data_IF_247699861600
#
_entry.id   IF_247699861600
#
_cell.length_a   1.000
_cell.length_b   1.000
_cell.length_c   1.000
_cell.angle_alpha   90.00
_cell.angle_beta   90.00
_cell.angle_gamma   90.00
#
_symmetry.space_group_name_H-M   'P 1'
#
loop_
_entity.id
_entity.type
_entity.pdbx_description
1 polymer ?
#
# COMPACT_ATOMS: atom_id res chain seq x y z
N UNK A 1 -2.67 -5.47 -23.50
CA UNK A 1 -4.26 -4.93 -22.70
C UNK A 1 -3.69 -3.00 -22.23
N UNK A 2 -3.41 -3.66 -20.92
CA UNK A 2 -2.82 -2.18 -20.70
C UNK A 2 -1.95 -1.00 -21.67
N UNK A 3 -0.97 -1.23 -21.61
CA UNK A 3 -0.25 -0.18 -22.44
C UNK A 3 -0.55 0.10 -23.67
N UNK A 4 -1.23 -1.11 -24.51
CA UNK A 4 -2.25 -0.56 -25.57
C UNK A 4 -3.84 -0.30 -25.46
N UNK A 5 -4.17 -0.01 -24.38
CA UNK A 5 -5.48 0.49 -24.26
C UNK A 5 -6.26 -0.80 -24.60
N UNK A 6 -6.17 -1.71 -24.71
CA UNK A 6 -7.25 -2.98 -25.58
C UNK A 6 -7.60 -3.57 -24.07
N UNK A 7 -9.06 -2.96 -24.03
CA UNK A 7 -9.42 -4.07 -22.80
C UNK A 7 -10.13 -5.32 -23.48
N UNK A 8 -10.38 -5.13 -24.66
CA UNK A 8 -11.20 -6.21 -25.22
C UNK A 8 -10.31 -7.28 -25.48
N UNK A 9 -9.17 -7.63 -25.04
CA UNK A 9 -8.18 -8.81 -25.57
C UNK A 9 -8.12 -9.43 -23.93
N UNK A 10 -8.35 -8.58 -22.89
CA UNK A 10 -8.36 -8.64 -21.48
C UNK A 10 -9.73 -9.58 -21.03
N UNK A 11 -10.90 -8.78 -21.34
CA UNK A 11 -12.41 -9.51 -20.94
C UNK A 11 -12.77 -10.90 -21.27
N UNK A 12 -12.42 -11.52 -21.69
CA UNK A 12 -12.59 -12.96 -21.82
C UNK A 12 -11.81 -13.71 -20.93
N UNK A 13 -10.37 -13.30 -20.66
CA UNK A 13 -9.29 -13.86 -19.12
C UNK A 13 -10.23 -13.59 -18.06
N UNK A 14 -10.38 -12.17 -18.03
CA UNK A 14 -10.87 -11.52 -16.74
C UNK A 14 -12.16 -12.43 -16.57
N UNK A 15 -13.12 -12.50 -17.14
CA UNK A 15 -14.40 -13.46 -17.25
C UNK A 15 -14.48 -14.67 -16.33
N UNK A 16 -13.04 -15.12 -17.18
CA UNK A 16 -13.02 -17.12 -16.70
C UNK A 16 -12.51 -16.82 -15.37
N UNK A 17 -11.39 -15.83 -15.08
CA UNK A 17 -10.81 -15.43 -13.46
C UNK A 17 -11.49 -15.44 -12.59
N UNK A 18 -13.12 -14.84 -13.19
CA UNK A 18 -14.17 -13.85 -12.08
C UNK A 18 -14.40 -16.01 -11.94
N UNK A 19 -15.07 -16.01 -12.47
CA UNK A 19 -16.06 -17.68 -12.81
C UNK A 19 -14.88 -18.58 -12.05
N UNK A 20 -13.46 -18.87 -11.86
CA UNK A 20 -12.89 -19.62 -11.23
C UNK A 20 -12.82 -19.14 -9.79
N UNK A 21 -12.89 -17.63 -9.58
CA UNK A 21 -12.67 -17.13 -8.07
C UNK A 21 -14.15 -17.65 -7.17
N UNK A 22 -15.63 -17.40 -8.10
CA UNK A 22 -16.91 -18.19 -7.80
C UNK A 22 -16.69 -19.73 -7.39
N UNK A 23 -16.13 -20.48 -8.44
CA UNK A 23 -16.11 -21.81 -7.88
C UNK A 23 -15.38 -21.79 -6.76
N UNK A 24 -14.46 -21.47 -6.17
CA UNK A 24 -12.89 -21.47 -5.13
C UNK A 24 -13.77 -20.90 -4.05
N UNK A 25 -14.40 -19.53 -4.30
CA UNK A 25 -15.19 -19.71 -2.68
C UNK A 25 -16.74 -20.16 -2.53
N UNK A 26 -17.04 -21.28 -3.39
CA UNK A 26 -18.07 -22.11 -3.44
C UNK A 26 -17.77 -23.13 -2.44
N UNK A 27 -16.11 -23.69 -3.36
CA UNK A 27 -15.89 -24.80 -2.53
C UNK A 27 -15.05 -24.19 -0.89
N UNK A 28 -14.54 -23.31 -0.80
CA UNK A 28 -14.11 -22.74 0.54
C UNK A 28 -15.31 -23.01 1.23
N UNK A 29 -16.37 -22.46 1.34
CA UNK A 29 -17.30 -22.00 2.28
C UNK A 29 -18.78 -21.86 1.47
N UNK A 30 -19.36 -22.77 0.82
CA UNK A 30 -20.84 -22.73 -0.28
C UNK A 30 -22.14 -21.88 0.76
N UNK A 31 -22.01 -21.45 2.67
CA UNK A 31 -23.36 -21.05 2.86
C UNK A 31 -22.76 -19.78 2.86
N UNK A 32 -22.21 -18.95 2.32
CA UNK A 32 -21.65 -17.37 2.14
C UNK A 32 -21.64 -17.25 0.91
N UNK A 33 -22.24 -15.68 0.75
CA UNK A 33 -21.68 -15.49 -0.52
C UNK A 33 -20.19 -15.14 -1.16
N UNK A 34 -19.93 -15.65 -2.12
CA UNK A 34 -18.32 -15.15 -2.65
C UNK A 34 -17.75 -13.75 -2.34
N UNK A 35 -18.26 -12.87 -2.43
CA UNK A 35 -17.97 -11.76 -1.80
C UNK A 35 -17.08 -11.68 0.17
N UNK A 36 -18.13 -12.16 0.76
CA UNK A 36 -17.59 -12.64 2.03
C UNK A 36 -16.69 -13.45 2.09
N UNK A 37 -16.69 -13.99 1.63
CA UNK A 37 -15.47 -15.62 2.02
C UNK A 37 -14.63 -14.85 0.87
N UNK A 38 -14.25 -14.28 0.04
CA UNK A 38 -12.89 -13.23 -0.05
C UNK A 38 -12.64 -12.18 0.93
N UNK A 39 -13.39 -11.58 1.27
CA UNK A 39 -13.19 -10.43 2.42
C UNK A 39 -12.68 -10.88 3.52
N UNK A 40 -13.05 -12.52 3.83
CA UNK A 40 -12.52 -12.84 5.15
C UNK A 40 -11.52 -13.52 4.69
N UNK A 41 -11.03 -13.61 3.86
CA UNK A 41 -9.47 -13.83 3.72
C UNK A 41 -8.63 -12.74 3.88
N UNK A 42 -8.97 -11.32 3.73
CA UNK A 42 -7.69 -10.64 3.68
C UNK A 42 -8.30 -9.79 4.96
N UNK A 43 -9.44 -9.98 5.87
CA UNK A 43 -9.94 -9.41 7.20
C UNK A 43 -11.18 -9.98 7.69
N UNK A 44 -10.07 -10.98 8.56
CA UNK A 44 -10.83 -12.23 9.31
C UNK A 44 -12.32 -10.98 9.88
N UNK A 45 -13.33 -11.66 10.39
CA UNK A 45 -14.48 -11.37 10.78
C UNK A 45 -15.19 -9.91 10.24
N UNK A 46 -14.19 -9.55 9.16
CA UNK A 46 -15.07 -7.80 8.20
C UNK A 46 -16.13 -8.45 7.50
N UNK A 47 -17.06 -7.92 7.82
CA UNK A 47 -18.46 -7.68 6.69
C UNK A 47 -18.85 -6.24 6.22
N UNK A 48 -19.29 -6.50 4.80
CA UNK A 48 -19.80 -5.62 4.14
C UNK A 48 -20.23 -4.80 5.16
N UNK A 49 -21.24 -4.52 5.50
CA UNK A 49 -21.90 -4.04 6.69
C UNK A 49 -21.13 -3.43 6.98
N UNK A 50 -20.02 -3.50 7.59
CA UNK A 50 -18.86 -2.55 8.15
C UNK A 50 -17.97 -1.71 7.33
N UNK A 51 -17.96 -2.26 6.03
CA UNK A 51 -17.59 -1.41 5.21
C UNK A 51 -18.20 -0.72 4.56
N UNK A 52 -19.72 -0.50 4.36
CA UNK A 52 -20.82 0.39 3.89
C UNK A 52 -20.31 1.74 4.93
N UNK A 53 -20.68 1.55 6.23
CA UNK A 53 -21.09 1.92 7.21
C UNK A 53 -19.19 2.60 7.34
N UNK A 54 -18.13 2.26 7.20
CA UNK A 54 -17.24 2.70 7.31
C UNK A 54 -16.83 3.83 5.68
N UNK A 55 -17.22 3.48 4.81
CA UNK A 55 -17.31 4.44 3.58
C UNK A 55 -18.78 5.52 3.24
N UNK A 56 -19.66 5.12 3.97
CA UNK A 56 -20.43 6.44 4.19
C UNK A 56 -19.90 7.36 4.99
N UNK A 57 -19.40 7.18 6.56
CA UNK A 57 -18.65 8.07 7.37
C UNK A 57 -17.63 8.79 6.33
N UNK A 58 -16.54 7.67 5.80
CA UNK A 58 -15.45 9.01 5.10
C UNK A 58 -16.03 9.57 4.19
N UNK A 59 -16.65 9.01 2.76
CA UNK A 59 -17.18 9.88 2.11
C UNK A 59 -18.55 11.57 2.52
N UNK A 60 -18.78 11.24 3.38
CA UNK A 60 -19.27 12.10 4.38
C UNK A 60 -18.74 13.15 4.27
N UNK A 61 -17.31 12.74 5.09
CA UNK A 61 -16.60 14.23 5.18
C UNK A 61 -15.69 14.04 4.44
N UNK A 62 -15.01 13.75 3.76
CA UNK A 62 -13.77 14.14 2.39
C UNK A 62 -14.50 14.64 1.24
N UNK A 63 -15.64 14.36 0.80
CA UNK A 63 -16.85 14.77 -0.38
C UNK A 63 -16.59 16.42 0.66
N UNK A 64 -17.16 17.22 1.19
CA UNK A 64 -17.36 18.54 1.79
C UNK A 64 -15.96 18.71 1.91
N UNK A 65 -14.77 18.07 2.18
CA UNK A 65 -13.43 18.71 2.30
C UNK A 65 -12.95 18.94 1.17
N UNK A 66 -12.78 18.14 0.15
CA UNK A 66 -12.68 18.12 -1.24
C UNK A 66 -12.94 19.13 -1.73
N UNK A 67 -14.52 19.29 -1.45
CA UNK A 67 -14.80 20.70 -2.06
C UNK A 67 -14.68 22.19 -1.65
N UNK A 68 -14.09 22.38 -0.43
CA UNK A 68 -13.85 23.66 0.09
C UNK A 68 -12.59 23.72 0.16
N UNK A 69 -11.15 22.55 -0.18
CA UNK A 69 -9.94 22.75 -0.66
C UNK A 69 -10.36 23.38 -2.35
N UNK A 70 -10.92 23.19 -3.22
CA UNK A 70 -11.26 23.23 -4.60
C UNK A 70 -11.52 24.67 -4.59
N UNK A 71 -12.68 25.02 -4.03
CA UNK A 71 -12.61 26.82 -3.46
C UNK A 71 -12.08 27.46 -3.11
N UNK A 72 -11.30 27.05 -1.94
CA UNK A 72 -9.90 27.54 -1.50
C UNK A 72 -8.97 27.99 -2.55
N UNK A 73 -8.68 26.97 -3.50
CA UNK A 73 -7.72 27.14 -4.70
C UNK A 73 -8.25 27.71 -5.71
N UNK A 74 -9.57 28.01 -6.02
CA UNK A 74 -10.25 29.09 -6.82
C UNK A 74 -10.18 30.25 -6.34
N UNK A 75 -10.43 30.54 -5.46
CA UNK A 75 -10.31 32.07 -4.63
C UNK A 75 -8.86 32.42 -4.11
N UNK A 76 -8.10 31.27 -4.08
CA UNK A 76 -6.93 31.78 -3.56
C UNK A 76 -5.70 31.26 -5.40
N UNK A 77 -5.70 31.65 -6.04
CA UNK A 77 -5.41 31.53 -7.58
C UNK A 77 -4.06 32.49 -6.99
N UNK A 78 -2.86 31.79 -7.18
CA UNK A 78 -1.23 32.23 -7.57
C UNK A 78 -0.85 32.55 -5.95
N UNK A 79 -1.83 31.91 -5.25
CA UNK A 79 -1.22 32.30 -3.62
C UNK A 79 -1.15 30.26 -3.02
N UNK A 80 -1.17 29.14 -3.95
CA UNK A 80 -0.90 27.88 -3.48
C UNK A 80 0.40 27.24 -3.64
N UNK A 81 0.97 26.37 -2.54
CA UNK A 81 1.65 25.64 -2.66
C UNK A 81 2.42 25.37 -4.14
N UNK A 82 3.38 26.01 -4.61
CA UNK A 82 4.14 25.75 -6.19
C UNK A 82 4.97 24.84 -6.17
N UNK A 83 5.02 24.10 -6.54
CA UNK A 83 5.74 22.42 -7.07
C UNK A 83 7.15 22.90 -7.92
N UNK A 84 6.87 24.27 -8.38
CA UNK A 84 7.54 24.16 -9.96
C UNK A 84 9.13 24.93 -10.17
N UNK A 85 9.52 24.83 -8.24
CA UNK A 85 10.99 25.09 -8.06
C UNK A 85 11.25 23.53 -8.01
N UNK A 86 10.64 22.50 -7.50
CA UNK A 86 10.82 21.08 -7.88
C UNK A 86 10.80 20.36 -8.73
N UNK A 87 10.05 20.96 -9.90
CA UNK A 87 10.08 20.43 -10.96
C UNK A 87 11.17 20.73 -12.13
N UNK A 88 11.74 21.45 -11.88
CA UNK A 88 13.04 21.82 -12.52
C UNK A 88 14.47 21.30 -12.20
N UNK A 89 14.40 20.94 -10.45
CA UNK A 89 15.79 20.29 -9.94
C UNK A 89 15.70 18.89 -10.18
N UNK A 90 17.25 18.27 -9.94
CA UNK A 90 17.41 17.18 -9.98
C UNK A 90 17.92 16.57 -8.72
N UNK A 91 17.30 15.58 -8.24
CA UNK A 91 18.05 14.70 -7.52
C UNK A 91 18.51 13.88 -7.51
N UNK A 92 19.49 13.29 -6.84
CA UNK A 92 20.45 12.04 -7.87
C UNK A 92 20.27 11.21 -7.14
N UNK A 93 20.39 9.79 -7.45
CA UNK A 93 19.77 8.17 -6.94
C UNK A 93 20.96 8.21 -5.37
N UNK A 94 22.22 8.39 -5.50
CA UNK A 94 22.49 8.17 -4.76
C UNK A 94 22.24 9.13 -3.09
N UNK A 95 22.02 10.30 -3.08
CA UNK A 95 21.48 11.26 -1.95
C UNK A 95 20.45 10.91 -1.54
N UNK A 96 19.16 10.45 -2.46
CA UNK A 96 18.35 9.42 -2.41
C UNK A 96 17.97 8.70 -1.63
N UNK A 97 19.20 7.64 -1.59
CA UNK A 97 19.24 6.69 -1.22
C UNK A 97 19.60 6.39 0.17
N UNK A 98 20.72 7.49 0.51
CA UNK A 98 21.38 8.14 1.98
C UNK A 98 20.42 8.98 3.03
N UNK A 99 19.04 9.37 2.02
CA UNK A 99 17.88 10.06 3.04
C UNK A 99 17.06 8.74 3.33
N UNK A 100 16.74 8.01 2.34
CA UNK A 100 15.92 7.28 2.58
C UNK A 100 16.25 5.99 3.87
N UNK A 101 17.62 5.15 3.87
CA UNK A 101 18.11 4.75 4.52
C UNK A 101 18.21 5.45 6.46
N UNK A 102 18.40 6.48 5.91
CA UNK A 102 18.34 7.59 7.23
C UNK A 102 17.27 7.47 7.63
N UNK A 103 15.96 8.24 6.99
CA UNK A 103 14.79 7.95 7.55
C UNK A 103 13.73 6.43 7.73
N UNK A 104 14.17 5.48 7.13
CA UNK A 104 14.04 4.13 7.33
C UNK A 104 14.74 3.81 9.37
N UNK A 105 15.86 4.44 8.78
CA UNK A 105 16.80 4.00 10.17
C UNK A 105 15.87 4.73 11.63
N UNK A 106 15.66 6.01 11.34
CA UNK A 106 15.14 7.13 12.18
C UNK A 106 13.97 6.53 12.97
N UNK A 107 13.09 5.68 11.94
CA UNK A 107 11.70 5.47 11.93
C UNK A 107 11.68 4.27 12.99
N UNK A 108 13.27 3.42 13.19
CA UNK A 108 13.23 2.38 13.62
C UNK A 108 13.42 0.71 13.30
N UNK A 109 13.32 1.26 12.01
CA UNK A 109 13.41 -0.09 10.92
C UNK A 109 15.13 -0.57 11.11
N UNK A 110 15.23 -1.89 11.68
CA UNK A 110 16.58 -2.67 11.41
C UNK A 110 17.30 -3.01 11.05
N UNK A 111 18.08 -1.83 10.50
CA UNK A 111 19.11 -2.81 9.28
C UNK A 111 19.99 -3.89 9.03
N UNK A 112 19.90 -4.10 10.31
CA UNK A 112 20.68 -5.40 10.64
C UNK A 112 19.49 -6.63 10.03
N UNK A 113 18.27 -6.10 10.08
CA UNK A 113 17.13 -7.50 10.32
C UNK A 113 16.59 -7.26 8.89
N UNK A 114 17.34 -6.74 8.08
CA UNK A 114 16.68 -5.90 6.61
C UNK A 114 17.43 -5.06 6.05
N UNK A 115 16.69 -4.86 4.88
CA UNK A 115 17.76 -4.02 3.69
C UNK A 115 16.83 -3.34 3.04
N UNK A 116 17.25 -1.86 2.07
CA UNK A 116 16.45 -0.89 1.49
C UNK A 116 16.80 -1.39 -0.25
N UNK A 117 16.16 -1.18 -1.12
CA UNK A 117 16.47 -1.43 -2.40
C UNK A 117 15.37 -0.53 -3.02
N UNK A 118 15.85 -0.60 -4.64
CA UNK A 118 15.33 -0.55 -5.90
C UNK A 118 14.40 -1.37 -6.22
N UNK A 119 13.33 -0.75 -6.72
CA UNK A 119 12.36 -1.74 -7.40
C UNK A 119 11.18 -1.29 -8.34
N UNK A 120 10.81 -2.25 -9.62
CA UNK A 120 9.62 -1.30 -10.29
C UNK A 120 8.47 -0.78 -9.41
N UNK A 121 8.10 -1.23 -8.27
CA UNK A 121 6.69 -1.18 -7.64
C UNK A 121 7.29 -1.62 -6.15
N UNK A 122 7.33 -0.65 -5.37
CA UNK A 122 7.79 -0.81 -3.97
C UNK A 122 7.06 -1.34 -3.16
N UNK A 123 8.00 -2.48 -2.40
CA UNK A 123 6.82 -3.05 -1.48
C UNK A 123 7.47 -3.70 -0.09
N UNK A 124 7.11 -4.21 0.93
CA UNK A 124 7.23 -4.95 1.96
C UNK A 124 7.56 -6.11 2.00
N UNK A 125 8.85 -7.24 2.07
CA UNK A 125 8.49 -8.59 1.81
C UNK A 125 9.24 -9.58 2.86
N UNK A 126 8.57 -10.10 4.12
CA UNK A 126 9.26 -10.70 5.09
C UNK A 126 9.54 -12.42 4.65
N UNK A 127 11.02 -12.59 4.63
CA UNK A 127 11.26 -14.35 4.80
C UNK A 127 11.05 -15.02 6.30
N UNK A 128 11.89 -13.82 7.50
CA UNK A 128 11.62 -14.11 8.35
C UNK A 128 11.67 -12.64 9.32
N UNK A 129 11.41 -12.66 10.44
CA UNK A 129 11.28 -11.60 11.37
C UNK A 129 12.92 -11.10 11.29
N UNK A 130 13.78 -12.14 11.22
CA UNK A 130 15.30 -11.18 11.32
C UNK A 130 16.14 -10.97 9.82
N UNK A 131 14.80 -10.98 8.58
CA UNK A 131 15.08 -10.76 7.61
C UNK A 131 13.60 -10.07 6.77
N UNK A 132 13.80 -8.71 7.01
CA UNK A 132 12.08 -7.96 6.48
C UNK A 132 13.15 -6.93 5.47
N UNK A 133 12.32 -7.56 4.00
CA UNK A 133 13.40 -6.26 3.24
C UNK A 133 12.06 -5.68 2.94
N UNK A 134 12.82 -4.09 2.46
CA UNK A 134 11.90 -3.11 1.66
C UNK A 134 12.13 -2.45 0.42
N UNK A 135 11.38 -2.12 -0.11
CA UNK A 135 11.90 -1.77 -1.78
C UNK A 135 11.33 -0.44 -1.71
N UNK A 136 12.03 0.78 -2.49
CA UNK A 136 11.67 1.60 -2.79
C UNK A 136 12.21 2.28 -4.92
N UNK A 137 11.13 3.31 -5.12
CA UNK A 137 11.58 3.55 -6.19
C UNK A 137 12.10 5.11 -6.48
N UNK A 138 13.45 4.92 -7.06
CA UNK A 138 14.18 6.41 -7.13
C UNK A 138 14.05 7.11 -8.57
N UNK A 139 13.53 8.26 -8.45
CA UNK A 139 13.89 9.08 -10.04
C UNK A 139 14.42 10.45 -9.82
N UNK A 140 15.22 10.85 -10.29
CA UNK A 140 16.11 11.86 -10.98
C UNK A 140 14.99 13.40 -10.48
N UNK A 141 14.05 13.00 -11.31
CA UNK A 141 13.10 14.31 -11.27
C UNK A 141 12.19 14.63 -10.21
N UNK A 142 12.41 13.76 -9.20
CA UNK A 142 11.60 13.96 -8.30
C UNK A 142 11.52 13.24 -6.59
N UNK A 143 12.10 13.41 -5.38
CA UNK A 143 12.45 12.56 -4.38
C UNK A 143 11.60 11.98 -3.56
N UNK A 144 9.90 12.92 -4.11
CA UNK A 144 8.82 12.60 -2.87
C UNK A 144 8.86 10.67 -3.50
N UNK A 145 9.10 10.59 -4.29
CA UNK A 145 7.97 9.00 -4.46
C UNK A 145 9.32 8.50 -3.55
N UNK A 146 10.28 8.20 -3.96
CA UNK A 146 11.76 7.68 -2.97
C UNK A 146 10.99 7.60 -1.47
N UNK A 147 10.85 8.98 -0.76
CA UNK A 147 10.52 8.87 0.54
C UNK A 147 9.23 8.26 0.84
N UNK A 148 8.31 8.86 0.48
CA UNK A 148 7.27 8.03 0.83
C UNK A 148 6.78 7.02 0.77
N UNK A 149 7.36 6.34 -0.44
CA UNK A 149 7.43 4.73 -0.62
C UNK A 149 8.55 4.05 0.60
N UNK A 150 9.38 4.80 0.79
CA UNK A 150 10.37 4.63 1.81
C UNK A 150 9.50 4.59 3.73
N UNK A 151 8.72 5.53 3.34
CA UNK A 151 8.05 5.82 4.83
C UNK A 151 6.90 4.35 5.14
N UNK A 152 6.45 4.72 4.01
CA UNK A 152 5.38 3.37 3.83
C UNK A 152 5.74 2.17 4.00
N UNK A 153 6.79 1.53 3.27
CA UNK A 153 7.35 0.39 3.32
C UNK A 153 8.30 -0.08 4.72
N UNK A 154 8.12 1.21 5.34
CA UNK A 154 8.97 1.16 7.00
C UNK A 154 7.80 0.65 7.45
N UNK A 155 7.04 1.05 7.68
CA UNK A 155 5.79 0.75 8.76
C UNK A 155 5.37 -0.42 8.50
N UNK A 156 5.74 -0.88 7.62
CA UNK A 156 5.28 -2.59 7.17
C UNK A 156 5.83 -3.68 7.73
N UNK A 157 7.38 -3.31 7.50
CA UNK A 157 8.84 -3.61 8.09
C UNK A 157 8.64 -3.60 9.46
N UNK A 158 8.73 -2.63 9.93
CA UNK A 158 8.54 -2.55 11.85
C UNK A 158 7.70 -3.69 12.23
N UNK A 159 6.45 -2.95 11.68
CA UNK A 159 5.34 -4.03 12.34
C UNK A 159 6.19 -5.57 12.08
N UNK A 160 6.21 -6.05 10.77
CA UNK A 160 6.99 -7.40 10.12
C UNK A 160 8.25 -7.83 11.65
N UNK A 161 9.24 -6.63 11.95
CA UNK A 161 10.33 -6.66 12.55
C UNK A 161 9.81 -7.02 14.27
N UNK A 162 8.72 -6.38 14.25
CA UNK A 162 8.32 -6.54 16.32
C UNK A 162 7.45 -7.73 16.39
N UNK A 163 7.31 -8.09 15.52
CA UNK A 163 5.97 -8.91 15.86
C UNK A 163 6.51 -10.49 16.54
N UNK A 164 5.97 -11.68 17.75
CA UNK A 164 6.71 -12.08 18.40
C UNK A 164 7.25 -13.56 17.15
N UNK A 165 8.23 -14.07 17.88
CA UNK A 165 8.81 -14.93 17.70
C UNK A 165 8.35 -16.02 18.42
N UNK A 166 8.89 -17.32 18.08
CA UNK A 166 8.72 -18.59 18.87
C UNK A 166 7.35 -18.60 19.04
N UNK A 167 6.49 -18.55 18.96
CA UNK A 167 4.91 -18.99 19.74
C UNK A 167 4.88 -19.97 18.98
N UNK A 168 5.52 -20.91 18.71
CA UNK A 168 5.40 -22.84 18.39
C UNK A 168 4.54 -22.90 17.19
N UNK A 169 3.90 -21.78 16.19
CA UNK A 169 3.58 -22.21 15.09
C UNK A 169 5.06 -21.80 14.23
N UNK A 170 4.57 -22.89 12.63
CA UNK A 170 5.80 -22.60 12.00
C UNK A 170 6.12 -21.11 11.21
N UNK A 171 5.38 -20.55 11.15
CA UNK A 171 5.40 -19.08 10.55
C UNK A 171 4.43 -18.08 11.12
N UNK A 172 4.63 -17.01 12.15
CA UNK A 172 3.56 -16.45 12.59
C UNK A 172 2.90 -15.59 11.53
N UNK A 173 1.72 -15.16 11.47
CA UNK A 173 1.12 -14.33 10.16
C UNK A 173 0.77 -12.98 10.79
N UNK A 174 1.09 -12.24 9.90
CA UNK A 174 -0.12 -10.62 10.17
C UNK A 174 -1.30 -10.74 10.46
N UNK A 175 -1.96 -10.14 11.52
CA UNK A 175 -2.85 -10.12 11.64
C UNK A 175 -4.53 -9.98 10.89
N UNK A 176 -4.21 -8.94 10.04
CA UNK A 176 -4.66 -8.94 8.82
C UNK A 176 -4.32 -7.91 7.92
N UNK A 177 -4.82 -7.62 6.55
CA UNK A 177 -4.49 -6.84 5.63
C UNK A 177 -4.86 -4.61 6.35
N UNK A 178 -6.07 -4.98 6.77
CA UNK A 178 -6.01 -3.60 7.41
C UNK A 178 -5.66 -3.08 8.66
N UNK A 179 -5.02 -3.83 9.05
CA UNK A 179 -4.03 -3.75 10.45
C UNK A 179 -2.67 -3.67 9.71
N UNK A 180 -1.88 -3.82 8.75
CA UNK A 180 -0.94 -4.13 8.04
C UNK A 180 -0.78 -2.88 7.48
N UNK A 181 -1.59 -2.30 6.61
CA UNK A 181 -1.76 -1.05 6.19
C UNK A 181 -1.96 0.08 7.10
N UNK A 182 -2.19 -0.18 8.14
CA UNK A 182 -2.28 1.21 9.79
C UNK A 182 -1.15 1.07 9.85
N UNK A 183 -0.01 0.11 9.67
CA UNK A 183 1.20 1.20 10.46
C UNK A 183 1.74 1.65 9.08
#
# INVERSE_FOLDING_TARGET
AREENDAASFTALLDQWVELQKQRTSAIDNSKDSYSVLLDEYERGFSMKQIQDIFTNIKGELVPLLHNIKASQEQNMGKQPSRDKLANMTFPIEQQKQVCEKIATDLGFDMNCGRLDASAHPFTSMIHSTDVRITTRYKESTFIESVTATIHETGHAIYEQNRPHNLGFPVPEALSMGVHESQ
#
